data_IF_649177758625
#
_entry.id   IF_649177758625
#
_cell.length_a   1.000
_cell.length_b   1.000
_cell.length_c   1.000
_cell.angle_alpha   90.00
_cell.angle_beta   90.00
_cell.angle_gamma   90.00
#
_symmetry.space_group_name_H-M   'P 1'
#
loop_
_entity.id
_entity.type
_entity.pdbx_description
1 polymer ?
#
# COMPACT_ATOMS: atom_id res chain seq x y z
N UNK A 1 -13.43 6.60 -8.33
CA UNK A 1 -12.63 8.21 -7.69
C UNK A 1 -11.15 7.56 -7.87
N UNK A 2 -10.48 8.05 -8.50
CA UNK A 2 -9.13 6.79 -8.89
C UNK A 2 -8.11 7.36 -7.64
N UNK A 3 -7.45 6.89 -6.99
CA UNK A 3 -6.64 7.61 -6.04
C UNK A 3 -5.27 7.72 -7.15
N UNK A 4 -4.45 9.38 -6.83
CA UNK A 4 -3.16 9.44 -7.44
C UNK A 4 -2.56 9.70 -6.41
N UNK A 5 -1.50 8.08 -6.45
CA UNK A 5 -0.24 7.71 -5.70
C UNK A 5 0.50 8.26 -6.34
N UNK A 6 1.14 9.37 -7.10
CA UNK A 6 2.13 10.13 -7.50
C UNK A 6 2.26 11.16 -6.52
N UNK A 7 0.85 11.50 -6.89
CA UNK A 7 0.85 13.29 -5.64
C UNK A 7 0.80 13.01 -4.25
N UNK A 8 0.74 11.66 -3.95
CA UNK A 8 0.92 11.49 -2.29
C UNK A 8 2.61 10.77 -2.32
N UNK A 9 3.76 10.49 -3.00
CA UNK A 9 4.57 10.62 -3.39
C UNK A 9 4.75 9.01 -2.37
N UNK A 10 4.02 7.89 -2.96
CA UNK A 10 4.32 6.80 -2.70
C UNK A 10 4.82 5.89 -4.02
N UNK A 11 6.03 5.68 -3.47
CA UNK A 11 7.13 5.12 -3.71
C UNK A 11 7.38 3.69 -2.92
N UNK A 12 6.83 2.63 -3.41
CA UNK A 12 7.40 1.43 -2.52
C UNK A 12 8.86 0.68 -2.95
N UNK A 13 9.65 1.75 -3.63
CA UNK A 13 11.09 0.99 -3.73
C UNK A 13 12.10 1.75 -2.80
N UNK A 14 11.12 2.88 -2.02
CA UNK A 14 11.94 3.09 -0.97
C UNK A 14 11.74 2.88 0.07
N UNK A 15 13.35 2.43 0.75
CA UNK A 15 13.09 1.64 2.13
C UNK A 15 12.11 2.40 3.39
N UNK A 16 12.08 3.47 3.29
CA UNK A 16 11.37 4.16 4.68
C UNK A 16 9.41 4.05 3.99
N UNK A 17 9.35 4.25 2.75
CA UNK A 17 7.93 4.30 2.41
C UNK A 17 7.17 2.58 2.26
N UNK A 18 8.19 1.83 2.04
CA UNK A 18 8.16 0.44 2.19
C UNK A 18 7.62 0.03 3.17
N UNK A 19 8.84 0.33 4.72
CA UNK A 19 8.24 -0.07 5.89
C UNK A 19 6.99 0.23 6.19
N UNK A 20 6.46 1.45 6.25
CA UNK A 20 5.39 2.05 6.75
C UNK A 20 4.07 1.44 5.82
N UNK A 21 4.45 1.17 4.72
CA UNK A 21 3.61 0.27 4.04
C UNK A 21 3.08 -1.58 4.65
N UNK A 22 4.72 -1.48 4.25
CA UNK A 22 4.00 -2.87 5.30
C UNK A 22 3.59 -2.99 6.77
N UNK A 23 4.21 -2.27 7.66
CA UNK A 23 3.47 -2.18 8.84
C UNK A 23 1.98 -1.79 9.05
N UNK A 24 1.63 -1.04 8.15
CA UNK A 24 0.50 -0.34 8.10
C UNK A 24 -0.76 -1.52 7.61
N UNK A 25 -0.33 -2.44 6.62
CA UNK A 25 -0.92 -3.66 5.97
C UNK A 25 -1.09 -4.84 7.06
N UNK A 26 0.36 -4.98 8.23
CA UNK A 26 0.20 -6.20 8.89
C UNK A 26 -1.01 -5.44 9.94
N UNK A 27 -1.02 -4.25 10.25
CA UNK A 27 -1.78 -3.53 11.25
C UNK A 27 -3.46 -4.04 10.63
N UNK A 28 -3.76 -3.56 9.01
CA UNK A 28 -5.01 -3.96 8.29
C UNK A 28 -5.44 -5.45 8.57
N UNK A 29 -4.21 -6.32 8.89
CA UNK A 29 -4.52 -8.04 8.35
C UNK A 29 -4.81 -8.01 9.77
N UNK A 30 -4.05 -7.67 11.18
CA UNK A 30 -4.58 -7.94 12.57
C UNK A 30 -6.02 -7.67 12.65
N UNK A 31 -6.26 -6.17 12.33
CA UNK A 31 -7.64 -5.43 12.72
C UNK A 31 -8.79 -6.20 12.03
N UNK A 32 -8.27 -6.48 10.70
CA UNK A 32 -9.88 -7.83 10.36
C UNK A 32 -9.56 -9.11 10.58
N UNK A 33 -8.25 -9.44 11.02
CA UNK A 33 -8.83 -10.59 11.79
C UNK A 33 -9.78 -11.14 13.24
N UNK A 34 -9.59 -9.52 13.70
CA UNK A 34 -10.28 -9.15 15.61
C UNK A 34 -11.66 -8.77 15.37
N UNK A 35 -12.17 -8.33 13.47
CA UNK A 35 -13.52 -7.94 13.42
C UNK A 35 -14.68 -9.22 13.83
N UNK A 36 -15.12 -7.95 14.60
CA UNK A 36 -16.63 -8.99 15.60
C UNK A 36 -17.09 -9.13 14.77
N UNK A 37 -17.85 -10.67 14.13
CA UNK A 37 -18.92 -11.22 13.21
C UNK A 37 -20.09 -11.27 13.28
N UNK A 38 -20.42 -11.17 14.95
CA UNK A 38 -21.57 -11.24 15.35
C UNK A 38 -22.18 -9.66 15.13
N UNK A 39 -21.43 -8.61 15.50
CA UNK A 39 -21.42 -7.42 15.53
C UNK A 39 -22.51 -7.19 14.50
N UNK A 40 -23.65 -5.76 14.64
CA UNK A 40 -24.13 -5.13 13.36
C UNK A 40 -23.74 -4.80 12.48
N UNK A 41 -24.60 -5.39 11.03
CA UNK A 41 -23.43 -4.65 9.92
C UNK A 41 -22.24 -3.50 9.59
N UNK A 42 -23.53 -2.32 10.20
CA UNK A 42 -22.96 -1.14 9.99
C UNK A 42 -21.67 -1.18 10.95
N UNK A 43 -21.21 -1.47 12.25
CA UNK A 43 -20.81 -1.50 12.78
C UNK A 43 -19.25 -2.12 11.90
N UNK A 44 -19.56 -2.88 11.81
CA UNK A 44 -18.73 -4.14 10.89
C UNK A 44 -17.62 -2.85 9.71
N UNK A 45 -18.91 -2.51 9.26
CA UNK A 45 -18.72 -1.87 8.09
C UNK A 45 -17.55 -0.01 8.84
N UNK A 46 -18.44 0.28 9.83
CA UNK A 46 -17.39 1.37 9.95
C UNK A 46 -15.90 0.88 10.56
N UNK A 47 -15.81 0.17 11.53
CA UNK A 47 -14.64 -0.50 12.14
C UNK A 47 -14.09 -0.81 10.36
N UNK A 48 -13.96 -1.57 9.21
CA UNK A 48 -13.43 -1.98 8.60
C UNK A 48 -12.77 -0.53 7.73
N UNK A 49 -13.70 0.44 7.58
CA UNK A 49 -13.39 1.67 6.57
C UNK A 49 -12.35 2.23 7.92
N UNK A 50 -12.66 2.41 8.86
CA UNK A 50 -11.62 3.13 9.92
C UNK A 50 -10.41 2.74 9.39
N UNK A 51 -10.38 1.16 9.71
CA UNK A 51 -8.97 0.35 9.97
C UNK A 51 -8.00 0.84 8.59
N UNK A 52 -9.19 1.01 7.38
CA UNK A 52 -8.62 1.17 6.32
C UNK A 52 -8.09 2.82 6.24
N UNK A 53 -8.77 3.96 6.65
CA UNK A 53 -8.62 5.32 6.78
C UNK A 53 -7.12 5.57 7.68
N UNK A 54 -7.20 4.32 8.39
CA UNK A 54 -5.66 4.31 9.48
C UNK A 54 -4.70 4.03 8.57
N UNK A 55 -4.96 2.94 8.11
CA UNK A 55 -3.86 2.62 6.84
C UNK A 55 -3.13 3.75 5.80
N UNK A 56 -3.85 4.39 5.42
CA UNK A 56 -3.54 5.39 4.63
C UNK A 56 -2.87 6.95 5.59
N UNK A 57 -3.19 7.06 6.83
CA UNK A 57 -2.82 7.98 7.69
C UNK A 57 -1.36 7.73 8.27
N UNK A 58 -1.17 5.93 8.37
CA UNK A 58 0.16 5.51 8.86
C UNK A 58 1.11 6.03 7.96
N UNK A 59 0.66 5.35 5.96
CA UNK A 59 1.50 5.56 4.97
C UNK A 59 1.86 6.97 4.75
N UNK A 60 0.26 7.69 4.56
CA UNK A 60 0.52 9.31 4.19
C UNK A 60 0.59 10.10 4.91
N UNK A 61 0.51 10.18 6.43
CA UNK A 61 0.40 11.39 7.09
C UNK A 61 -1.18 11.32 7.31
N UNK A 62 -1.47 11.99 8.87
CA UNK A 62 -2.64 12.31 9.41
C UNK A 62 -3.83 12.55 8.27
N UNK A 63 -4.74 12.28 8.70
CA UNK A 63 -5.80 12.92 7.76
C UNK A 63 -6.08 12.36 6.41
N UNK A 64 -4.82 11.73 5.52
CA UNK A 64 -4.94 11.33 4.44
C UNK A 64 -6.13 10.39 4.27
N UNK A 65 -6.28 9.29 5.25
CA UNK A 65 -7.64 8.43 5.33
C UNK A 65 -9.16 8.77 5.03
N UNK A 66 -8.99 10.17 5.65
CA UNK A 66 -10.40 11.04 5.46
C UNK A 66 -10.40 11.65 3.77
N UNK A 67 -9.19 11.91 3.29
CA UNK A 67 -9.12 12.96 1.78
C UNK A 67 -9.30 11.56 0.99
N UNK A 68 -8.74 10.36 1.04
CA UNK A 68 -9.01 9.32 0.08
C UNK A 68 -10.27 8.56 0.58
N UNK A 69 -10.55 8.22 1.24
CA UNK A 69 -11.96 7.58 1.16
C UNK A 69 -13.25 8.17 1.75
N UNK A 70 -13.10 9.28 2.03
CA UNK A 70 -14.14 10.64 2.15
C UNK A 70 -14.12 10.77 3.49
N UNK A 71 -15.12 11.77 4.65
CA UNK A 71 -15.64 11.85 5.56
C UNK A 71 -16.42 10.98 6.30
N UNK A 72 -17.51 10.27 5.68
CA UNK A 72 -18.15 8.82 5.68
C UNK A 72 -17.35 7.87 5.89
N UNK A 73 -18.21 6.84 6.42
CA UNK A 73 -17.51 5.50 6.62
C UNK A 73 -18.04 4.54 5.30
N UNK A 74 -17.91 4.62 4.47
CA UNK A 74 -18.49 4.43 3.35
C UNK A 74 -17.48 2.85 2.89
N UNK A 75 -17.86 1.97 3.46
CA UNK A 75 -16.80 0.78 3.25
C UNK A 75 -16.50 0.41 1.42
N UNK A 76 -17.67 0.88 0.68
CA UNK A 76 -17.23 0.64 -0.68
C UNK A 76 -16.19 1.88 -1.15
N UNK A 77 -16.17 3.09 -0.80
CA UNK A 77 -15.15 3.54 -0.93
C UNK A 77 -13.83 3.39 -0.44
N UNK A 78 -13.75 2.49 1.12
CA UNK A 78 -12.66 2.19 2.24
C UNK A 78 -11.98 1.09 1.08
N UNK A 79 -12.99 -0.23 0.82
CA UNK A 79 -11.81 -1.00 -0.13
C UNK A 79 -11.56 -0.74 -1.60
N UNK A 80 -12.08 -0.20 -1.87
CA UNK A 80 -11.74 0.75 -3.41
C UNK A 80 -10.57 1.08 -3.06
N UNK A 81 -10.47 1.98 -2.23
CA UNK A 81 -9.17 2.84 -2.00
C UNK A 81 -7.91 1.80 -2.01
N UNK A 82 -8.24 0.52 -0.78
CA UNK A 82 -7.02 0.13 -0.06
C UNK A 82 -6.92 -0.76 -1.38
N UNK A 83 -7.83 -1.13 -2.16
CA UNK A 83 -7.55 -2.00 -3.58
C UNK A 83 -6.56 -1.73 -4.55
N UNK A 84 -6.66 -0.34 -4.79
CA UNK A 84 -6.09 0.55 -5.45
C UNK A 84 -4.82 1.12 -5.65
N UNK A 85 -4.25 0.83 -3.67
CA UNK A 85 -2.99 0.82 -2.73
C UNK A 85 -2.05 -0.27 -3.12
N UNK A 86 -2.96 -1.54 -2.99
CA UNK A 86 -2.49 -2.68 -3.09
C UNK A 86 -1.67 -2.80 -4.74
N UNK A 87 -2.94 -2.78 -5.71
CA UNK A 87 -2.83 -2.94 -7.02
C UNK A 87 -0.71 -1.73 -7.14
N UNK A 88 -1.17 -0.27 -7.01
CA UNK A 88 -0.08 0.28 -7.03
C UNK A 88 1.30 -0.54 -6.31
N UNK A 89 1.10 -0.90 -5.36
CA UNK A 89 2.37 -1.40 -4.54
C UNK A 89 2.73 -2.96 -5.67
N UNK A 90 1.94 -3.55 -5.88
CA UNK A 90 2.25 -4.82 -7.10
C UNK A 90 2.98 -3.95 -8.56
N UNK A 91 2.60 -3.05 -8.34
CA UNK A 91 2.84 -2.43 -10.03
C UNK A 91 4.16 -2.03 -9.65
N UNK A 92 4.45 -1.18 -8.88
CA UNK A 92 6.20 -0.70 -8.78
C UNK A 92 6.91 -1.72 -8.37
N UNK A 93 6.52 -2.97 -7.20
CA UNK A 93 7.37 -4.42 -7.27
C UNK A 93 7.61 -4.79 -8.50
N UNK A 94 6.62 -4.97 -9.40
CA UNK A 94 7.09 -5.99 -10.21
C UNK A 94 7.72 -5.17 -11.67
N UNK A 95 8.01 -3.90 -11.44
CA UNK A 95 8.93 -2.85 -12.28
C UNK A 95 9.89 -3.31 -11.89
N UNK A 96 10.03 -2.92 -10.49
CA UNK A 96 11.43 -3.22 -9.64
C UNK A 96 12.04 -4.14 -10.03
N UNK A 97 11.43 -5.35 -9.89
CA UNK A 97 12.05 -6.77 -9.82
C UNK A 97 12.51 -6.98 -11.21
N UNK A 98 11.81 -6.31 -12.57
CA UNK A 98 12.50 -6.42 -13.71
C UNK A 98 13.59 -5.39 -14.02
N UNK A 99 13.73 -4.39 -12.96
CA UNK A 99 14.94 -3.49 -13.02
C UNK A 99 15.97 -4.12 -12.78
N UNK A 100 15.92 -4.55 -11.69
CA UNK A 100 16.63 -5.31 -10.78
C UNK A 100 17.57 -6.58 -11.69
N UNK A 101 16.46 -7.38 -12.15
CA UNK A 101 16.65 -8.52 -12.92
C UNK A 101 18.08 -7.59 -14.27
N UNK A 102 17.76 -6.87 -14.55
CA UNK A 102 18.59 -6.17 -15.59
C UNK A 102 19.61 -5.69 -15.35
N UNK A 103 19.77 -4.90 -14.35
CA UNK A 103 21.16 -4.18 -13.62
C UNK A 103 21.62 -5.58 -12.90
N UNK A 104 21.56 -6.16 -12.86
CA UNK A 104 22.49 -7.83 -12.50
C UNK A 104 22.96 -8.18 -13.50
N UNK A 105 22.43 -8.43 -14.33
CA UNK A 105 22.73 -8.72 -15.92
C UNK A 105 23.89 -7.76 -16.20
N UNK A 106 23.85 -6.71 -16.33
CA UNK A 106 24.89 -5.42 -16.24
C UNK A 106 26.29 -5.63 -15.69
N UNK A 107 25.66 -5.96 -14.49
CA UNK A 107 27.01 -5.96 -13.64
C UNK A 107 28.18 -7.37 -13.73
N UNK A 108 27.14 -8.69 -14.49
CA UNK A 108 27.62 -9.91 -14.68
C UNK A 108 28.67 -9.71 -15.94
N UNK A 109 28.08 -8.87 -16.64
CA UNK A 109 29.00 -8.48 -18.24
C UNK A 109 29.85 -7.89 -17.60
N UNK A 110 29.75 -6.88 -16.85
CA UNK A 110 30.98 -5.89 -17.07
C UNK A 110 32.36 -6.37 -16.37
N UNK A 111 31.61 -7.54 -15.80
CA UNK A 111 32.97 -8.58 -15.05
C UNK A 111 33.57 -9.13 -15.90
N UNK A 112 33.10 -9.42 -16.65
CA UNK A 112 33.90 -10.58 -18.14
C UNK A 112 34.96 -9.89 -19.16
N UNK A 113 34.70 -8.35 -19.45
CA UNK A 113 35.58 -7.32 -20.17
C UNK A 113 36.81 -7.10 -18.85
N UNK A 114 36.65 -6.87 -17.96
CA UNK A 114 38.19 -6.57 -16.77
C UNK A 114 38.81 -8.08 -16.84
N UNK A 115 38.78 -8.92 -17.00
CA UNK A 115 40.06 -9.91 -17.16
C UNK A 115 40.77 -10.33 -17.78
N UNK A 116 41.42 -9.54 -19.14
CA UNK A 116 42.16 -9.46 -19.98
C UNK A 116 43.16 -8.79 -19.87
#
# INVERSE_FOLDING_TARGET
MQVNFDTLNFDATDADTLQKYLDAMQIVSEKANRLDKDAPQPKQYQYLCETVKTCFDDIFGAGTGEKICGANNSLRACTNALRELVEEYNHQMSEQKRANEALIAEMETGKAVDTE
#
